data_IF_833412399814
#
_entry.id   IF_833412399814
#
_cell.length_a   1.000
_cell.length_b   1.000
_cell.length_c   1.000
_cell.angle_alpha   90.00
_cell.angle_beta   90.00
_cell.angle_gamma   90.00
#
_symmetry.space_group_name_H-M   'P 1'
#
loop_
_entity.id
_entity.type
_entity.pdbx_description
1 polymer ?
#
# COMPACT_ATOMS: atom_id res chain seq x y z
N UNK A 1 -11.24 57.53 -40.11
CA UNK A 1 -10.74 56.01 -39.94
C UNK A 1 -10.22 56.20 -38.85
N UNK A 2 -10.24 55.66 -38.10
CA UNK A 2 -11.66 54.13 -37.51
C UNK A 2 -10.87 53.23 -38.27
N UNK A 3 -10.62 51.93 -37.13
CA UNK A 3 -10.36 51.85 -35.97
C UNK A 3 -10.57 50.52 -36.01
N UNK A 4 -9.76 49.77 -35.67
CA UNK A 4 -9.39 47.87 -35.37
C UNK A 4 -8.87 47.54 -34.80
N UNK A 5 -9.12 47.56 -33.05
CA UNK A 5 -8.51 47.13 -32.01
C UNK A 5 -8.94 45.78 -31.64
N UNK A 6 -9.14 44.74 -32.82
CA UNK A 6 -9.63 43.19 -32.48
C UNK A 6 -8.93 42.39 -32.19
N UNK A 7 -8.91 41.89 -30.93
CA UNK A 7 -8.14 40.55 -30.72
C UNK A 7 -7.01 39.93 -30.18
N UNK A 8 -6.76 40.28 -28.78
CA UNK A 8 -6.39 38.84 -27.95
C UNK A 8 -6.80 38.97 -26.54
N UNK A 9 -8.10 38.75 -26.27
CA UNK A 9 -8.34 38.34 -25.05
C UNK A 9 -8.82 36.93 -24.33
N UNK A 10 -8.48 36.16 -25.54
CA UNK A 10 -8.90 34.52 -25.44
C UNK A 10 -8.01 33.93 -24.81
N UNK A 11 -6.36 33.98 -24.36
CA UNK A 11 -5.44 33.36 -23.85
C UNK A 11 -5.22 33.16 -22.97
N UNK A 12 -5.96 34.29 -21.90
CA UNK A 12 -5.05 34.88 -19.99
C UNK A 12 -6.22 34.00 -19.53
N UNK A 13 -7.36 33.63 -19.44
CA UNK A 13 -8.40 32.68 -19.14
C UNK A 13 -8.18 31.35 -19.12
N UNK A 14 -8.11 30.57 -20.40
CA UNK A 14 -7.61 29.48 -20.75
C UNK A 14 -5.97 28.71 -20.13
N UNK A 15 -5.25 29.92 -20.17
CA UNK A 15 -3.72 29.83 -19.50
C UNK A 15 -4.49 29.86 -17.65
N UNK A 16 -5.30 30.48 -17.46
CA UNK A 16 -5.28 30.84 -15.64
C UNK A 16 -5.86 29.25 -15.63
N UNK A 17 -6.97 29.20 -16.21
CA UNK A 17 -7.62 27.56 -15.58
C UNK A 17 -6.47 26.43 -15.91
N UNK A 18 -5.89 26.18 -16.73
CA UNK A 18 -4.25 25.35 -16.99
C UNK A 18 -3.70 25.01 -15.99
N UNK A 19 -3.25 26.32 -15.01
CA UNK A 19 -2.37 26.48 -14.18
C UNK A 19 -3.24 26.19 -12.93
N UNK A 20 -4.47 26.44 -12.56
CA UNK A 20 -5.20 25.99 -11.59
C UNK A 20 -5.64 24.80 -12.00
N UNK A 21 -5.70 23.81 -12.66
CA UNK A 21 -5.82 22.51 -12.73
C UNK A 21 -4.35 21.33 -12.55
N UNK A 22 -3.30 22.17 -13.17
CA UNK A 22 -2.20 21.65 -13.18
C UNK A 22 -1.70 22.09 -11.43
N UNK A 23 -1.98 22.71 -11.26
CA UNK A 23 -1.87 23.26 -9.23
C UNK A 23 -2.56 21.97 -8.52
N UNK A 24 -3.47 21.76 -9.01
CA UNK A 24 -4.56 20.62 -8.17
C UNK A 24 -3.96 18.90 -8.37
N UNK A 25 -3.92 18.43 -9.73
CA UNK A 25 -3.00 17.75 -10.03
C UNK A 25 -1.92 17.82 -9.15
N UNK A 26 -1.08 18.55 -9.11
CA UNK A 26 0.06 18.19 -8.16
C UNK A 26 -0.17 18.42 -6.77
N UNK A 27 -1.03 18.90 -6.09
CA UNK A 27 -1.94 18.61 -4.95
C UNK A 27 -2.47 16.89 -4.69
N UNK A 28 -2.79 16.22 -5.59
CA UNK A 28 -3.48 15.16 -5.81
C UNK A 28 -2.37 14.08 -5.45
N UNK A 29 -1.31 14.27 -6.40
CA UNK A 29 0.28 13.62 -6.78
C UNK A 29 0.46 13.32 -5.30
N UNK A 30 0.82 14.90 -4.48
CA UNK A 30 1.45 14.64 -3.53
C UNK A 30 0.84 14.01 -1.96
N UNK A 31 -0.54 13.92 -2.35
CA UNK A 31 -1.44 13.36 -1.65
C UNK A 31 -1.32 11.78 -1.42
N UNK A 32 -1.04 11.03 -2.85
CA UNK A 32 -1.40 9.50 -3.04
C UNK A 32 0.22 9.48 -2.82
N UNK A 33 1.17 10.08 -2.62
CA UNK A 33 2.50 9.65 -2.66
C UNK A 33 2.80 9.49 -0.67
N UNK A 34 2.00 10.36 0.05
CA UNK A 34 2.02 10.87 1.84
C UNK A 34 0.95 9.34 1.81
N UNK A 35 0.36 8.99 1.65
CA UNK A 35 -0.61 7.56 1.42
C UNK A 35 -0.02 6.38 1.38
N UNK A 36 0.44 6.61 0.18
CA UNK A 36 1.42 5.08 -0.10
C UNK A 36 2.76 5.17 1.06
N UNK A 37 3.05 6.34 1.34
CA UNK A 37 4.29 6.30 2.49
C UNK A 37 3.93 5.35 3.63
N UNK A 38 2.69 6.07 4.19
CA UNK A 38 2.19 5.22 5.42
C UNK A 38 1.27 3.95 5.19
N UNK A 39 1.24 3.62 3.65
CA UNK A 39 0.85 2.17 3.43
C UNK A 39 2.49 1.19 3.78
N UNK A 40 3.64 1.50 2.61
CA UNK A 40 4.83 1.49 3.05
C UNK A 40 5.29 1.08 4.71
N UNK A 41 4.70 2.13 5.42
CA UNK A 41 5.11 2.26 7.05
C UNK A 41 4.62 1.35 8.06
N UNK A 42 2.95 0.82 7.47
CA UNK A 42 2.10 0.28 8.36
C UNK A 42 2.49 -1.56 7.90
N UNK A 43 2.94 -1.92 6.47
CA UNK A 43 3.60 -3.42 5.96
C UNK A 43 4.87 -3.10 6.54
N UNK A 44 5.72 -2.73 6.80
CA UNK A 44 7.06 -2.47 6.96
C UNK A 44 7.17 -2.77 8.97
N UNK A 45 5.95 -1.93 9.40
CA UNK A 45 6.20 -2.71 10.77
C UNK A 45 5.34 -4.00 11.03
N UNK A 46 4.74 -4.71 10.46
CA UNK A 46 3.97 -5.49 10.19
C UNK A 46 5.08 -6.66 10.03
N UNK A 47 5.94 -6.45 8.91
CA UNK A 47 7.21 -7.59 9.09
C UNK A 47 7.75 -7.34 9.41
N UNK A 48 8.14 -6.52 10.57
CA UNK A 48 9.31 -6.25 11.25
C UNK A 48 8.62 -7.38 12.60
N UNK A 49 7.81 -7.14 13.33
CA UNK A 49 6.86 -7.75 14.05
C UNK A 49 7.18 -8.79 13.50
N UNK A 50 6.23 -9.86 12.73
CA UNK A 50 6.19 -10.88 12.17
C UNK A 50 7.95 -12.04 12.18
N UNK A 51 8.69 -10.82 11.08
CA UNK A 51 10.27 -11.81 11.48
C UNK A 51 10.72 -11.84 12.90
N UNK A 52 10.59 -11.03 14.06
CA UNK A 52 10.85 -11.03 15.81
C UNK A 52 10.00 -12.41 16.08
N UNK A 53 8.61 -12.32 15.91
CA UNK A 53 8.19 -13.52 16.03
C UNK A 53 8.16 -14.86 15.61
N UNK A 54 8.63 -14.96 14.43
CA UNK A 54 9.01 -15.85 13.54
C UNK A 54 10.91 -16.38 14.32
N UNK A 55 11.43 -15.70 15.19
CA UNK A 55 12.76 -15.49 15.40
C UNK A 55 12.59 -16.42 16.99
N UNK A 56 11.27 -15.67 17.35
CA UNK A 56 11.00 -16.17 19.03
C UNK A 56 10.41 -17.51 19.12
N UNK A 57 9.85 -17.65 18.10
CA UNK A 57 8.98 -18.66 18.01
C UNK A 57 9.99 -20.02 17.42
N UNK A 58 10.96 -20.05 16.44
CA UNK A 58 12.12 -20.78 16.14
C UNK A 58 12.82 -21.16 18.17
N UNK A 59 12.96 -20.14 18.31
CA UNK A 59 14.11 -19.93 19.83
C UNK A 59 13.41 -21.24 21.01
N UNK A 60 12.04 -20.72 20.76
CA UNK A 60 11.07 -21.48 21.80
C UNK A 60 10.72 -22.63 21.29
N UNK A 61 11.33 -23.37 20.36
CA UNK A 61 10.85 -24.92 19.51
C UNK A 61 12.07 -25.61 19.70
N UNK A 62 13.14 -24.75 19.74
CA UNK A 62 15.11 -25.53 19.61
C UNK A 62 15.05 -25.23 21.05
N UNK A 63 14.63 -25.19 21.77
CA UNK A 63 15.14 -24.92 23.28
C UNK A 63 15.97 -26.33 23.58
N UNK A 64 17.01 -26.16 23.96
CA UNK A 64 17.80 -27.50 24.53
C UNK A 64 17.73 -27.68 25.73
N UNK A 65 16.82 -27.17 26.77
CA UNK A 65 17.07 -27.00 28.30
C UNK A 65 16.46 -28.33 28.68
N UNK A 66 16.53 -28.73 30.21
CA UNK A 66 15.30 -29.47 30.28
C UNK A 66 13.95 -29.21 30.33
N UNK A 67 13.92 -28.23 30.60
CA UNK A 67 12.41 -27.55 30.65
C UNK A 67 12.07 -27.56 29.41
N UNK A 68 12.55 -27.12 28.34
CA UNK A 68 12.58 -26.65 26.74
C UNK A 68 10.92 -26.89 26.47
N UNK A 69 11.20 -28.63 26.57
CA UNK A 69 9.90 -29.15 25.89
C UNK A 69 8.75 -28.37 26.68
N UNK A 70 8.41 -27.95 28.12
CA UNK A 70 7.61 -27.55 28.74
C UNK A 70 7.06 -26.19 28.51
N UNK A 71 8.22 -25.46 28.30
CA UNK A 71 8.56 -24.18 27.48
C UNK A 71 7.66 -23.73 26.43
N UNK A 72 8.40 -24.90 24.93
CA UNK A 72 7.50 -25.48 23.81
C UNK A 72 6.43 -25.20 23.92
N UNK A 73 5.95 -25.92 24.85
CA UNK A 73 4.42 -26.57 24.55
C UNK A 73 3.37 -25.32 24.69
N UNK A 74 3.77 -24.24 26.03
CA UNK A 74 2.81 -22.91 26.17
C UNK A 74 3.54 -21.54 24.87
N UNK A 75 4.54 -21.67 25.40
CA UNK A 75 4.89 -20.55 24.25
C UNK A 75 5.01 -20.49 22.78
N UNK A 76 5.25 -22.15 21.94
CA UNK A 76 4.84 -22.00 20.82
C UNK A 76 3.55 -21.88 20.65
N UNK A 77 2.44 -22.13 20.63
CA UNK A 77 1.13 -22.15 20.10
C UNK A 77 0.72 -20.74 20.91
N UNK A 78 1.32 -19.84 21.92
CA UNK A 78 1.05 -18.41 22.13
C UNK A 78 1.76 -17.55 21.52
N UNK A 79 2.70 -17.69 20.77
CA UNK A 79 3.59 -17.05 19.69
C UNK A 79 2.39 -17.36 18.60
N UNK A 80 2.30 -18.65 18.04
CA UNK A 80 1.49 -18.92 16.63
C UNK A 80 0.26 -17.88 16.72
N UNK A 81 -0.71 -17.86 17.95
CA UNK A 81 -1.45 -17.33 18.13
C UNK A 81 -1.55 -15.64 18.10
N UNK A 82 -0.79 -15.14 18.47
CA UNK A 82 -0.27 -13.68 18.58
C UNK A 82 0.05 -13.26 17.42
N UNK A 83 1.16 -14.08 16.47
CA UNK A 83 1.14 -13.92 14.95
C UNK A 83 0.05 -13.93 13.84
N UNK A 84 -0.52 -15.32 14.38
CA UNK A 84 -2.19 -14.64 13.85
C UNK A 84 -3.65 -13.56 14.00
N UNK A 85 -3.19 -13.02 15.26
CA UNK A 85 -3.83 -12.08 15.62
C UNK A 85 -3.22 -10.63 14.60
N UNK A 86 -1.82 -10.70 15.23
CA UNK A 86 -1.22 -9.21 13.83
C UNK A 86 -1.61 -9.76 12.98
N UNK A 87 -1.39 -10.45 12.18
CA UNK A 87 -1.99 -10.81 10.61
C UNK A 87 -3.10 -10.58 10.43
N UNK A 88 -4.01 -10.62 11.31
CA UNK A 88 -5.23 -10.41 11.33
C UNK A 88 -5.99 -9.05 11.47
N UNK A 89 -5.39 -8.40 12.43
CA UNK A 89 -5.11 -7.24 12.84
C UNK A 89 -4.59 -5.79 11.52
N UNK A 90 -3.93 -6.62 10.72
CA UNK A 90 -3.56 -5.70 9.48
C UNK A 90 -4.54 -5.89 8.12
N UNK A 91 -5.03 -7.14 8.25
CA UNK A 91 -6.01 -6.73 7.03
C UNK A 91 -7.13 -6.07 6.72
N UNK A 92 -7.79 -5.27 7.84
CA UNK A 92 -8.39 -4.11 7.35
C UNK A 92 -7.87 -2.67 7.08
N UNK A 93 -6.71 -2.85 7.96
CA UNK A 93 -6.07 -1.42 7.62
C UNK A 93 -4.75 -1.84 6.71
N UNK A 94 -4.69 -3.11 5.89
CA UNK A 94 -3.84 -2.61 4.66
C UNK A 94 -5.19 -2.39 3.74
N UNK A 95 -6.10 -3.34 3.82
CA UNK A 95 -7.33 -3.33 2.67
C UNK A 95 -8.06 -1.79 2.42
N UNK A 96 -8.22 -1.27 3.51
CA UNK A 96 -8.57 0.22 3.50
C UNK A 96 -8.12 0.80 2.61
N UNK A 97 -6.79 0.83 3.39
CA UNK A 97 -5.04 1.97 2.00
C UNK A 97 -5.37 1.37 0.48
N UNK A 98 -5.20 0.19 0.54
CA UNK A 98 -5.56 -0.05 -0.85
C UNK A 98 -6.83 0.29 -1.37
N UNK A 99 -7.87 0.44 -1.07
CA UNK A 99 -9.30 0.95 -1.39
C UNK A 99 -8.93 2.02 -1.83
N UNK A 100 -8.94 3.12 -1.05
CA UNK A 100 -8.36 4.63 -1.01
C UNK A 100 -7.64 4.75 -2.09
N UNK A 101 -6.45 4.55 -1.93
CA UNK A 101 -5.31 4.63 -3.55
C UNK A 101 -5.70 4.28 -4.53
N UNK A 102 -6.84 3.07 -4.74
CA UNK A 102 -7.16 2.63 -5.96
C UNK A 102 -8.49 3.48 -6.50
N UNK A 103 -8.94 4.45 -5.56
CA UNK A 103 -10.03 5.32 -5.81
C UNK A 103 -9.66 6.52 -5.94
N UNK A 104 -8.29 6.88 -5.36
CA UNK A 104 -7.52 8.30 -5.88
C UNK A 104 -6.92 7.92 -7.18
N UNK A 105 -6.37 6.66 -7.52
CA UNK A 105 -6.10 6.58 -8.96
C UNK A 105 -6.98 7.01 -10.19
N UNK A 106 -8.25 6.51 -9.82
CA UNK A 106 -9.04 6.63 -10.57
C UNK A 106 -9.89 7.55 -10.95
N UNK A 107 -9.64 8.82 -9.48
CA UNK A 107 -10.27 9.97 -9.69
C UNK A 107 -8.94 10.79 -10.48
N UNK A 108 -7.85 10.56 -10.65
CA UNK A 108 -6.88 11.07 -11.21
C UNK A 108 -6.55 10.65 -12.77
N UNK A 109 -6.95 9.62 -13.20
CA UNK A 109 -7.17 9.13 -14.33
C UNK A 109 -8.17 9.82 -15.04
N UNK A 110 -9.22 10.24 -14.46
CA UNK A 110 -11.03 10.95 -14.93
C UNK A 110 -10.45 12.29 -15.20
N UNK A 111 -9.24 13.19 -14.32
CA UNK A 111 -8.54 14.39 -14.25
C UNK A 111 -7.88 14.52 -15.87
N UNK A 112 -6.95 13.33 -15.69
CA UNK A 112 -6.21 13.35 -16.89
C UNK A 112 -6.65 13.13 -18.34
N UNK A 113 -7.95 12.93 -18.34
CA UNK A 113 -8.85 12.57 -19.43
C UNK A 113 -9.29 13.70 -19.80
N UNK A 114 -10.02 14.37 -19.08
CA UNK A 114 -10.51 15.72 -19.17
C UNK A 114 -9.24 16.55 -19.65
N UNK A 115 -8.31 16.87 -18.88
CA UNK A 115 -7.45 18.02 -19.44
C UNK A 115 -6.25 17.54 -20.67
N UNK A 116 -6.26 15.99 -21.26
CA UNK A 116 -5.85 15.68 -22.60
C UNK A 116 -7.10 16.50 -23.27
N UNK A 117 -8.01 16.99 -23.38
CA UNK A 117 -8.94 17.88 -24.29
C UNK A 117 -7.99 19.21 -24.72
N UNK A 118 -7.48 19.86 -23.79
CA UNK A 118 -6.67 21.23 -23.97
C UNK A 118 -5.16 20.61 -23.98
N UNK A 119 -4.37 20.54 -25.31
CA UNK A 119 -3.06 20.73 -25.40
C UNK A 119 -2.34 21.14 -24.33
N UNK A 120 -1.28 20.28 -23.67
CA UNK A 120 0.00 20.58 -23.37
C UNK A 120 0.36 19.07 -23.29
N UNK A 121 1.48 19.81 -24.07
CA UNK A 121 2.90 18.82 -24.16
C UNK A 121 3.67 18.16 -22.69
N UNK A 122 2.82 18.03 -21.44
CA UNK A 122 3.24 17.34 -20.57
C UNK A 122 4.56 16.00 -20.42
N UNK A 123 5.48 16.38 -21.30
CA UNK A 123 6.53 15.22 -21.87
C UNK A 123 6.42 14.89 -19.96
N UNK A 124 6.48 13.27 -19.66
CA UNK A 124 6.47 12.67 -18.19
C UNK A 124 5.89 10.93 -18.50
N UNK A 125 7.19 10.05 -19.46
CA UNK A 125 7.37 9.20 -20.11
C UNK A 125 6.04 8.47 -20.79
N UNK A 126 6.32 7.91 -22.10
CA UNK A 126 5.78 6.77 -22.66
C UNK A 126 5.96 5.68 -21.80
N UNK A 127 4.94 5.23 -21.21
CA UNK A 127 4.70 4.34 -19.97
C UNK A 127 3.63 4.32 -18.45
N UNK A 128 3.06 5.29 -19.03
CA UNK A 128 1.71 5.30 -17.68
C UNK A 128 1.14 4.43 -17.83
N UNK A 129 0.56 3.70 -18.97
CA UNK A 129 -0.62 2.50 -18.65
C UNK A 129 0.08 1.38 -18.29
N UNK A 130 1.40 1.16 -18.36
CA UNK A 130 2.10 -0.30 -17.96
C UNK A 130 2.65 0.62 -15.67
N UNK A 131 3.11 1.72 -15.79
CA UNK A 131 3.15 1.74 -14.21
C UNK A 131 2.52 1.99 -13.35
N UNK A 132 0.63 2.49 -13.97
CA UNK A 132 -0.29 1.88 -13.56
C UNK A 132 -1.07 0.58 -13.43
N UNK A 133 -0.20 -0.09 -13.99
CA UNK A 133 -0.71 -1.47 -14.30
C UNK A 133 0.08 -2.19 -12.50
N UNK A 134 1.47 -1.64 -12.83
CA UNK A 134 2.47 -2.04 -11.90
C UNK A 134 1.96 -2.18 -10.46
N UNK A 135 1.91 -0.41 -10.40
CA UNK A 135 1.10 0.13 -9.38
C UNK A 135 -0.11 -0.31 -8.67
N UNK A 136 -0.87 -1.11 -9.49
CA UNK A 136 -2.46 -1.99 -8.86
C UNK A 136 -1.66 -3.29 -8.78
N UNK A 137 -0.39 -3.99 -9.25
CA UNK A 137 0.27 -4.97 -9.15
C UNK A 137 0.53 -5.07 -7.68
N UNK A 138 1.08 -4.17 -7.77
CA UNK A 138 2.00 -4.08 -5.60
C UNK A 138 0.93 -4.10 -5.32
N UNK A 139 -0.11 -3.15 -5.50
CA UNK A 139 -1.12 -3.43 -3.94
C UNK A 139 -2.05 -4.28 -4.09
N UNK A 140 -1.75 -5.43 -4.54
CA UNK A 140 -2.38 -6.53 -4.99
C UNK A 140 -1.45 -7.33 -3.90
N UNK A 141 -0.34 -7.28 -4.51
CA UNK A 141 0.85 -7.82 -3.28
C UNK A 141 1.12 -7.31 -1.49
N UNK A 142 0.68 -6.30 -1.43
CA UNK A 142 0.71 -5.62 -0.01
C UNK A 142 -0.42 -6.07 0.60
N UNK A 143 -1.75 -6.22 -0.28
CA UNK A 143 -2.92 -7.25 0.19
C UNK A 143 -3.08 -8.47 0.59
N UNK A 144 -1.62 -9.15 -0.47
CA UNK A 144 -1.77 -10.61 -0.41
C UNK A 144 -0.97 -10.84 1.37
N UNK A 145 0.28 -9.99 2.01
CA UNK A 145 1.25 -9.78 2.70
C UNK A 145 0.74 -10.69 3.69
N UNK A 146 -0.40 -10.07 4.49
CA UNK A 146 -1.22 -10.10 5.69
C UNK A 146 -1.74 -11.84 5.78
N UNK A 147 -2.58 -12.11 4.59
CA UNK A 147 -2.89 -13.38 4.39
C UNK A 147 -2.36 -14.34 4.41
N UNK A 148 -0.68 -13.91 3.84
CA UNK A 148 0.12 -14.81 3.75
C UNK A 148 0.52 -15.44 5.31
N UNK A 149 0.78 -14.32 5.98
CA UNK A 149 1.21 -14.54 7.48
C UNK A 149 0.19 -15.25 8.11
N UNK A 150 -0.71 -14.56 8.01
CA UNK A 150 -2.21 -15.77 8.72
C UNK A 150 -2.00 -16.86 8.73
N UNK A 151 -1.73 -17.65 7.33
CA UNK A 151 -1.73 -19.01 6.43
C UNK A 151 -0.80 -19.59 7.40
N UNK A 152 0.44 -18.61 7.40
CA UNK A 152 1.81 -19.26 7.85
C UNK A 152 1.51 -19.39 9.47
N UNK A 153 0.78 -18.81 10.24
CA UNK A 153 0.85 -18.98 11.47
C UNK A 153 -0.15 -20.23 12.53
N UNK A 154 -1.19 -20.15 11.16
CA UNK A 154 -1.96 -21.19 11.61
C UNK A 154 -1.46 -22.63 11.10
N UNK A 155 -0.32 -22.72 10.26
CA UNK A 155 0.60 -23.53 10.10
C UNK A 155 1.38 -23.75 11.36
N UNK A 156 2.02 -22.81 11.87
CA UNK A 156 2.98 -22.99 12.43
C UNK A 156 2.46 -23.58 14.03
N UNK A 157 1.43 -23.20 14.04
CA UNK A 157 0.17 -23.65 15.14
C UNK A 157 -0.11 -25.02 15.38
N UNK A 158 -0.42 -25.77 14.22
CA UNK A 158 -1.11 -26.99 14.21
C UNK A 158 0.31 -27.52 14.56
N UNK A 159 1.37 -27.17 13.74
CA UNK A 159 3.12 -28.01 13.99
C UNK A 159 3.34 -27.55 15.19
N UNK A 160 2.75 -26.81 16.22
CA UNK A 160 3.19 -26.61 17.50
C UNK A 160 2.57 -27.63 18.34
N UNK A 161 0.78 -27.74 18.25
CA UNK A 161 0.52 -28.60 18.95
C UNK A 161 0.46 -29.98 18.81
N UNK A 162 1.31 -30.21 17.47
CA UNK A 162 1.54 -32.09 16.79
C UNK A 162 2.87 -32.41 17.58
N UNK A 163 3.69 -31.20 17.51
CA UNK A 163 5.21 -31.87 17.96
C UNK A 163 5.18 -31.58 19.31
N UNK A 164 4.80 -30.68 20.39
CA UNK A 164 4.52 -30.70 21.88
C UNK A 164 3.79 -31.66 22.12
N UNK A 165 2.37 -31.89 21.76
CA UNK A 165 1.68 -33.18 22.33
C UNK A 165 2.55 -34.72 22.47
#
# INVERSE_FOLDING_TARGET
>A
MGGDVGGDVGGGADGADQAAQAARLALVRDETRFELGLLHDRVNALLAAEAFLTIAYTAAMSNGASWGAAFAAVAAPVLALLGLLLALLALPGVGTTVRIVLALTAQQDELFARLRGSAVAYHGAPGRPAALDDQRRSLLFFRAVPVLFAVVWVVLGVLALVLVS
#
